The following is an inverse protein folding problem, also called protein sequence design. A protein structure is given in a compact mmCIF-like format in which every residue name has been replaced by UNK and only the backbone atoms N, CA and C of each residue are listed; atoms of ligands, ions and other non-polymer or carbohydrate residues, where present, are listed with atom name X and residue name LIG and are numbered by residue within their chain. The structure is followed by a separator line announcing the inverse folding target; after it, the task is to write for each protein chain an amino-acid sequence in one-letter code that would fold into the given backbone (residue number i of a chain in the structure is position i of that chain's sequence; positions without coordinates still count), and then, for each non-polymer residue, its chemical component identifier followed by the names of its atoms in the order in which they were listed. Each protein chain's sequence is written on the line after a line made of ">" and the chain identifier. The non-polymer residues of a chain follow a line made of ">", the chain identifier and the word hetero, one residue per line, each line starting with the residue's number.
data_IF_545524745632
#
_entry.id   IF_545524745632
#
_cell.length_a   1.000
_cell.length_b   1.000
_cell.length_c   1.000
_cell.angle_alpha   90.00
_cell.angle_beta   90.00
_cell.angle_gamma   90.00
#
_symmetry.space_group_name_H-M   'P 1'
#
loop_
_entity.id
_entity.type
_entity.pdbx_description
1 polymer ?
#
# COMPACT_ATOMS: atom_id res chain seq x y z
N UNK A 1 -5.26 -13.91 -5.52
CA UNK A 1 -3.85 -13.90 -5.99
C UNK A 1 -3.03 -13.57 -4.62
N UNK A 2 -1.73 -14.36 -4.84
CA UNK A 2 -1.16 -14.24 -4.38
C UNK A 2 0.34 -13.42 -4.58
N UNK A 3 0.56 -12.62 -3.40
CA UNK A 3 1.73 -11.39 -3.96
C UNK A 3 3.01 -12.02 -2.66
N UNK A 4 3.93 -11.32 -3.54
CA UNK A 4 5.54 -11.66 -2.74
C UNK A 4 6.01 -10.04 -3.29
N UNK A 5 7.14 -9.88 -2.26
CA UNK A 5 7.78 -9.02 -2.38
C UNK A 5 9.14 -9.09 -1.99
N UNK A 6 10.35 -8.36 -2.60
CA UNK A 6 11.62 -8.80 -2.04
C UNK A 6 12.68 -7.82 -2.58
N UNK A 7 13.60 -7.50 -2.01
CA UNK A 7 13.95 -6.28 -2.49
C UNK A 7 15.66 -6.46 -3.07
N UNK A 8 15.65 -5.89 -4.04
CA UNK A 8 17.32 -6.56 -4.99
C UNK A 8 18.14 -4.80 -4.83
N UNK A 9 19.01 -5.53 -4.41
CA UNK A 9 20.10 -4.25 -3.69
C UNK A 9 21.17 -3.81 -5.41
N UNK A 10 21.00 -2.81 -5.44
CA UNK A 10 21.98 -2.90 -7.53
C UNK A 10 23.11 -1.79 -6.72
N UNK A 11 23.93 -2.72 -6.74
CA UNK A 11 25.50 -1.22 -7.20
C UNK A 11 25.69 -1.36 -8.29
N UNK A 12 25.84 -0.18 -8.94
CA UNK A 12 26.37 0.11 -10.41
C UNK A 12 26.27 1.30 -10.43
N UNK A 13 27.31 2.31 -11.38
CA UNK A 13 27.83 3.31 -11.97
C UNK A 13 27.14 3.75 -13.14
N UNK A 14 25.66 4.31 -12.92
CA UNK A 14 24.88 4.21 -14.26
C UNK A 14 24.96 5.79 -15.12
N UNK A 15 25.05 5.61 -16.29
CA UNK A 15 24.95 7.17 -16.77
C UNK A 15 23.69 6.88 -17.77
N UNK A 16 22.57 5.97 -17.39
CA UNK A 16 21.37 6.13 -18.13
C UNK A 16 20.08 4.96 -17.35
N UNK A 17 18.84 5.36 -17.72
CA UNK A 17 17.95 4.69 -16.69
C UNK A 17 18.20 3.26 -16.82
N UNK A 18 17.46 2.71 -15.39
CA UNK A 18 17.45 0.91 -15.76
C UNK A 18 16.45 0.54 -16.11
N UNK A 19 16.02 -0.55 -16.40
CA UNK A 19 14.60 -1.05 -16.87
C UNK A 19 14.87 -2.48 -16.18
N UNK A 20 13.88 -3.16 -15.72
CA UNK A 20 13.45 -4.26 -15.17
C UNK A 20 13.10 -5.59 -15.38
N UNK A 21 13.33 -6.59 -14.94
CA UNK A 21 12.77 -7.89 -16.08
C UNK A 21 13.08 -9.30 -14.85
N UNK A 22 12.11 -10.33 -14.88
CA UNK A 22 12.35 -11.55 -14.44
C UNK A 22 12.79 -12.37 -15.13
N UNK A 23 13.73 -13.16 -15.72
CA UNK A 23 14.47 -14.78 -16.47
C UNK A 23 13.47 -15.39 -15.53
N UNK A 24 12.01 -15.67 -16.09
CA UNK A 24 11.18 -17.25 -15.79
C UNK A 24 11.98 -18.36 -16.16
N UNK A 25 11.75 -19.52 -15.23
CA UNK A 25 11.96 -20.80 -15.64
C UNK A 25 10.55 -21.48 -15.69
N UNK A 26 11.22 -22.10 -16.24
CA UNK A 26 9.43 -22.88 -16.57
C UNK A 26 8.60 -23.60 -15.61
N UNK A 27 9.15 -23.37 -14.67
CA UNK A 27 8.40 -24.55 -13.40
C UNK A 27 7.53 -23.00 -12.55
N UNK A 28 8.16 -21.60 -13.39
CA UNK A 28 7.64 -19.68 -12.38
C UNK A 28 6.81 -19.38 -13.67
N UNK A 29 6.33 -20.05 -14.86
CA UNK A 29 5.08 -20.03 -15.81
C UNK A 29 3.59 -19.30 -15.13
N UNK A 30 3.55 -18.29 -15.43
CA UNK A 30 2.18 -17.87 -15.35
C UNK A 30 2.37 -16.76 -14.16
N UNK A 31 3.43 -16.56 -12.97
CA UNK A 31 3.49 -15.56 -12.48
C UNK A 31 4.02 -14.35 -13.28
N UNK A 32 2.95 -13.20 -12.84
CA UNK A 32 2.99 -11.59 -13.51
C UNK A 32 4.02 -10.91 -12.31
N UNK A 33 4.53 -9.85 -13.11
CA UNK A 33 5.33 -8.79 -11.60
C UNK A 33 5.70 -7.84 -12.59
N UNK A 34 5.99 -6.79 -11.35
CA UNK A 34 6.21 -5.45 -11.61
C UNK A 34 6.92 -4.78 -10.57
N UNK A 35 8.08 -4.50 -10.81
CA UNK A 35 8.98 -3.49 -10.42
C UNK A 35 8.85 -1.77 -10.34
N UNK A 36 8.62 -1.98 -8.90
CA UNK A 36 8.21 -0.22 -7.96
C UNK A 36 9.96 0.31 -7.59
N UNK A 37 10.08 1.42 -7.73
CA UNK A 37 9.82 2.12 -8.96
C UNK A 37 10.11 1.47 -10.51
N UNK A 38 8.94 1.43 -11.48
CA UNK A 38 9.28 0.92 -12.94
C UNK A 38 10.76 1.16 -13.02
N UNK A 39 11.27 2.30 -13.54
CA UNK A 39 12.71 2.66 -13.76
C UNK A 39 13.31 3.44 -12.63
N UNK A 40 14.49 2.95 -12.12
CA UNK A 40 15.62 4.17 -11.71
C UNK A 40 16.45 4.67 -12.35
N UNK A 41 16.38 6.54 -11.83
CA UNK A 41 17.35 7.37 -12.53
C UNK A 41 18.83 7.02 -12.23
N UNK A 42 19.44 7.67 -13.02
CA UNK A 42 21.00 7.19 -13.43
C UNK A 42 21.51 8.13 -11.70
N UNK A 43 22.17 6.98 -11.28
CA UNK A 43 23.10 7.36 -10.10
C UNK A 43 24.37 6.49 -9.54
N UNK A 44 24.52 6.75 -9.15
CA UNK A 44 26.20 6.56 -8.40
C UNK A 44 25.81 5.54 -6.95
N UNK A 45 25.52 5.44 -6.40
CA UNK A 45 24.79 5.15 -5.04
C UNK A 45 23.92 3.49 -5.49
N UNK A 46 24.20 2.85 -4.12
CA UNK A 46 22.98 1.54 -4.42
C UNK A 46 21.64 2.13 -4.16
N UNK A 47 21.00 1.49 -4.98
CA UNK A 47 19.68 2.16 -5.24
C UNK A 47 18.47 0.02 -4.66
N UNK A 48 17.65 0.69 -3.81
CA UNK A 48 16.78 -0.64 -3.52
C UNK A 48 15.97 -0.51 -4.39
N UNK A 49 15.14 -1.64 -4.82
CA UNK A 49 14.67 -1.80 -5.94
C UNK A 49 12.99 -2.79 -5.37
N UNK A 50 11.65 -2.12 -5.23
CA UNK A 50 10.75 -3.67 -5.06
C UNK A 50 10.43 -4.28 -6.36
N UNK A 51 10.38 -5.54 -6.09
CA UNK A 51 9.41 -6.50 -7.27
C UNK A 51 8.53 -7.39 -6.62
N UNK A 52 7.48 -6.70 -7.35
CA UNK A 52 6.17 -7.27 -6.63
C UNK A 52 5.67 -8.35 -7.38
N UNK A 53 5.40 -9.90 -6.93
CA UNK A 53 5.16 -10.96 -8.18
C UNK A 53 3.99 -11.41 -7.75
N UNK A 54 2.99 -11.65 -8.82
CA UNK A 54 1.37 -12.03 -8.49
C UNK A 54 1.91 -13.65 -9.02
N UNK A 55 1.30 -14.61 -8.05
CA UNK A 55 0.85 -15.65 -7.95
C UNK A 55 0.18 -16.05 -8.70
N UNK A 56 -0.78 -16.64 -9.90
CA UNK A 56 -2.20 -17.14 -10.25
C UNK A 56 -2.95 -17.62 -9.25
N UNK A 57 -4.23 -18.37 -9.22
CA UNK A 57 -4.89 -18.79 -8.06
C UNK A 57 -4.35 -20.69 -8.71
N UNK A 58 -4.05 -21.21 -9.52
CA UNK A 58 -3.85 -22.01 -10.43
C UNK A 58 -2.59 -22.63 -10.63
N UNK A 59 -1.59 -21.62 -10.36
CA UNK A 59 -0.08 -21.78 -9.97
C UNK A 59 0.57 -23.25 -9.31
N UNK A 60 -0.36 -23.63 -8.09
CA UNK A 60 -0.40 -25.20 -7.70
C UNK A 60 -1.00 -26.41 -8.88
N UNK A 61 -1.58 -25.93 -10.01
CA UNK A 61 -2.92 -26.93 -10.62
C UNK A 61 -1.56 -27.54 -11.67
N UNK A 62 -2.04 -28.94 -11.53
CA UNK A 62 -1.41 -29.55 -12.53
C UNK A 62 -0.22 -30.30 -12.32
N UNK A 63 0.43 -29.67 -11.17
CA UNK A 63 1.76 -30.42 -10.23
C UNK A 63 1.17 -31.06 -9.18
N UNK A 64 1.57 -32.65 -9.31
CA UNK A 64 0.63 -33.21 -8.38
C UNK A 64 2.06 -33.50 -6.80
N UNK A 65 2.90 -33.18 -7.38
CA UNK A 65 4.12 -33.41 -6.08
C UNK A 65 3.62 -32.09 -4.83
N UNK A 66 3.30 -30.55 -5.85
CA UNK A 66 3.50 -29.68 -5.12
C UNK A 66 1.77 -29.79 -4.27
N UNK A 67 0.44 -30.52 -5.37
CA UNK A 67 -0.05 -30.50 -4.77
C UNK A 67 -0.35 -31.79 -2.99
N UNK A 68 0.35 -32.44 -3.44
CA UNK A 68 0.56 -33.56 -2.40
C UNK A 68 1.52 -33.08 -1.15
N UNK A 69 2.34 -32.16 -1.33
CA UNK A 69 3.50 -31.24 -0.29
C UNK A 69 2.60 -29.90 0.36
N UNK A 70 1.49 -29.35 -0.75
CA UNK A 70 0.94 -28.35 -0.22
C UNK A 70 2.04 -27.05 -0.53
N UNK A 71 3.12 -26.98 -0.86
CA UNK A 71 4.49 -26.24 -1.83
C UNK A 71 4.92 -26.83 -3.37
N UNK A 72 4.89 -25.50 -3.83
CA UNK A 72 5.21 -25.39 -5.03
C UNK A 72 6.45 -24.55 -5.08
N UNK A 73 7.76 -24.76 -5.14
CA UNK A 73 8.83 -23.93 -5.20
C UNK A 73 9.39 -23.25 -6.50
N UNK A 74 9.82 -22.15 -6.97
CA UNK A 74 10.49 -21.90 -7.61
C UNK A 74 11.54 -20.88 -7.86
N UNK A 75 12.50 -21.11 -8.86
CA UNK A 75 13.59 -19.58 -8.74
C UNK A 75 13.81 -19.01 -10.07
N UNK A 76 13.66 -17.96 -9.52
CA UNK A 76 13.75 -16.91 -11.18
C UNK A 76 14.84 -15.97 -10.75
N UNK A 77 15.33 -15.35 -12.11
CA UNK A 77 16.51 -13.93 -11.68
C UNK A 77 15.75 -12.69 -12.09
N UNK A 78 15.92 -11.79 -10.63
CA UNK A 78 15.77 -10.53 -11.31
C UNK A 78 17.20 -10.04 -12.32
N UNK A 79 17.26 -9.31 -13.49
CA UNK A 79 17.84 -8.47 -14.53
C UNK A 79 17.38 -7.25 -14.59
N UNK A 80 18.64 -5.95 -14.26
CA UNK A 80 18.33 -4.65 -14.48
C UNK A 80 19.33 -4.72 -15.71
N UNK A 81 18.51 -3.68 -16.49
CA UNK A 81 19.52 -2.87 -17.87
C UNK A 81 19.43 -1.92 -17.78
N UNK A 82 20.39 -1.17 -18.12
CA UNK A 82 20.68 0.48 -18.25
C UNK A 82 21.79 0.39 -19.31
N UNK A 83 21.54 1.17 -19.91
CA UNK A 83 22.60 1.41 -21.22
C UNK A 83 22.77 0.21 -22.46
N UNK A 84 21.34 -0.36 -22.41
CA UNK A 84 21.73 -1.57 -23.08
C UNK A 84 22.72 -2.76 -22.46
N UNK A 85 23.49 -2.45 -21.41
CA UNK A 85 23.96 -4.16 -20.64
C UNK A 85 23.33 -4.49 -19.20
N UNK A 86 23.53 -5.49 -18.91
CA UNK A 86 23.15 -5.98 -17.61
C UNK A 86 23.96 -5.28 -16.73
N UNK A 87 23.52 -4.82 -15.21
CA UNK A 87 24.15 -4.18 -14.45
C UNK A 87 24.02 -4.04 -12.94
N UNK A 88 23.03 -5.22 -12.80
CA UNK A 88 22.46 -6.40 -12.00
C UNK A 88 21.98 -7.43 -12.36
N UNK A 89 22.13 -8.79 -11.48
CA UNK A 89 21.19 -9.81 -11.36
C UNK A 89 21.65 -10.62 -10.05
N UNK A 90 19.93 -11.48 -9.46
CA UNK A 90 19.58 -11.80 -8.13
C UNK A 90 19.23 -12.77 -8.35
N UNK A 91 19.28 -14.41 -7.59
CA UNK A 91 18.43 -15.30 -7.94
C UNK A 91 17.14 -15.23 -6.39
N UNK A 92 16.28 -15.64 -6.60
CA UNK A 92 15.37 -15.33 -5.71
C UNK A 92 14.52 -16.73 -5.56
N UNK A 93 14.32 -17.72 -4.88
CA UNK A 93 13.48 -18.64 -4.84
C UNK A 93 12.32 -18.32 -4.06
N UNK A 94 11.09 -18.29 -4.89
CA UNK A 94 10.18 -18.29 -4.18
C UNK A 94 9.27 -19.53 -3.87
N UNK A 95 8.44 -19.56 -2.52
CA UNK A 95 7.94 -20.82 -1.93
C UNK A 95 6.41 -20.56 -1.81
N UNK A 96 5.64 -21.33 -3.28
CA UNK A 96 4.44 -20.74 -2.77
C UNK A 96 3.43 -22.14 -1.78
N UNK A 97 2.71 -21.69 -0.50
CA UNK A 97 1.88 -22.97 -0.02
C UNK A 97 0.91 -23.21 -0.35
N UNK A 98 0.09 -24.23 -0.29
CA UNK A 98 -1.55 -24.40 -0.59
C UNK A 98 -1.66 -24.20 0.77
N UNK A 99 -3.54 -23.91 0.61
CA UNK A 99 -3.86 -23.64 1.76
C UNK A 99 -5.55 -23.25 1.91
N UNK A 100 -6.00 -23.97 3.34
CA UNK A 100 -7.29 -24.59 3.38
C UNK A 100 -8.16 -23.77 3.66
N UNK A 101 -8.02 -22.16 3.95
CA UNK A 101 -9.02 -20.96 4.36
C UNK A 101 -8.65 -19.81 3.52
N UNK A 102 -9.74 -19.28 3.03
CA UNK A 102 -9.58 -18.15 2.37
C UNK A 102 -9.74 -16.69 3.30
N UNK A 103 -8.39 -16.30 3.92
CA UNK A 103 -8.41 -15.07 4.76
C UNK A 103 -8.89 -13.69 3.63
N UNK A 104 -9.36 -12.93 4.20
CA UNK A 104 -10.09 -12.05 3.49
C UNK A 104 -9.36 -10.84 4.35
N UNK A 105 -8.20 -10.60 3.63
CA UNK A 105 -7.43 -9.11 3.70
C UNK A 105 -7.89 -8.01 3.30
N UNK A 106 -8.23 -6.75 3.57
CA UNK A 106 -8.44 -5.71 2.84
C UNK A 106 -8.21 -4.18 3.20
N UNK A 107 -8.62 -3.19 2.19
CA UNK A 107 -8.45 -2.14 3.00
C UNK A 107 -9.92 -1.53 3.09
N UNK A 108 -10.18 -0.72 4.29
CA UNK A 108 -11.38 0.22 4.03
C UNK A 108 -10.75 1.47 4.81
N UNK A 109 -11.21 2.55 3.65
CA UNK A 109 -11.98 2.05 2.54
C UNK A 109 -11.32 1.87 1.38
N UNK A 110 -11.63 0.78 0.60
CA UNK A 110 -10.93 0.63 -0.85
C UNK A 110 -10.58 2.00 -1.60
N UNK A 111 -10.88 2.64 -1.64
CA UNK A 111 -10.85 4.00 -2.59
C UNK A 111 -10.44 5.08 -1.48
N UNK A 112 -9.57 5.98 -1.79
CA UNK A 112 -9.23 7.28 -1.30
C UNK A 112 -8.79 8.42 -1.43
N UNK A 113 -9.55 9.35 -1.61
CA UNK A 113 -8.60 10.81 -2.53
C UNK A 113 -7.92 11.11 -1.20
N UNK A 114 -6.84 11.91 -1.56
CA UNK A 114 -5.95 12.23 -0.67
C UNK A 114 -5.69 13.91 -1.12
N UNK A 115 -5.68 14.79 -0.45
CA UNK A 115 -4.92 16.11 -1.05
C UNK A 115 -3.58 15.94 -0.91
N UNK A 116 -2.76 17.07 -1.74
CA UNK A 116 -1.05 17.19 -1.39
C UNK A 116 -1.09 17.82 -0.44
N UNK A 117 0.05 17.16 0.37
CA UNK A 117 1.08 17.45 1.90
C UNK A 117 -0.42 16.77 2.87
N UNK A 118 -1.26 16.88 2.86
CA UNK A 118 -2.70 16.15 3.81
C UNK A 118 -2.39 14.28 3.90
N UNK A 119 -2.82 14.54 5.60
CA UNK A 119 -2.94 13.10 5.83
C UNK A 119 -3.94 12.21 6.19
N UNK A 120 -4.81 11.83 5.98
CA UNK A 120 -5.40 11.16 6.67
C UNK A 120 -5.51 9.40 6.71
N UNK A 121 -6.14 8.42 7.34
CA UNK A 121 -6.20 7.46 8.02
C UNK A 121 -7.08 6.08 6.80
N UNK A 122 -6.43 5.04 7.17
CA UNK A 122 -6.85 4.07 6.08
C UNK A 122 -6.91 2.73 6.99
N UNK A 123 -8.16 1.95 7.15
CA UNK A 123 -7.87 1.12 7.73
C UNK A 123 -7.73 -0.69 7.20
N UNK A 124 -6.62 -1.74 7.58
CA UNK A 124 -6.70 -3.12 6.83
C UNK A 124 -7.47 -3.91 8.26
N UNK A 125 -8.79 -4.09 7.26
CA UNK A 125 -9.56 -5.50 7.82
C UNK A 125 -9.06 -6.60 7.73
N UNK A 126 -9.14 -7.34 7.96
CA UNK A 126 -8.86 -9.14 8.45
C UNK A 126 -9.84 -9.48 9.05
N UNK A 127 -10.69 -10.35 7.55
CA UNK A 127 -11.63 -11.35 8.16
C UNK A 127 -11.48 -12.92 8.12
N UNK A 128 -12.16 -13.81 8.67
CA UNK A 128 -11.66 -14.86 9.08
C UNK A 128 -10.70 -15.45 9.09
N UNK A 129 -10.33 -14.83 10.38
CA UNK A 129 -9.10 -15.03 11.43
C UNK A 129 -9.36 -16.45 11.69
N UNK A 130 -8.85 -17.58 11.81
CA UNK A 130 -8.71 -18.46 12.86
C UNK A 130 -7.73 -18.92 13.42
N UNK A 131 -7.89 -19.21 14.94
CA UNK A 131 -6.76 -19.63 15.41
C UNK A 131 -5.65 -19.29 15.66
N UNK A 132 -5.46 -17.83 15.38
CA UNK A 132 -4.13 -16.70 15.20
C UNK A 132 -3.54 -16.86 16.27
N UNK A 133 -2.50 -16.54 16.69
CA UNK A 133 -1.52 -16.04 17.25
C UNK A 133 -0.29 -15.06 16.66
N UNK A 134 -0.07 -14.94 16.21
CA UNK A 134 0.70 -14.29 14.87
C UNK A 134 0.00 -13.56 13.47
N UNK A 135 0.07 -12.41 13.37
CA UNK A 135 -0.29 -12.08 11.80
C UNK A 135 1.16 -11.26 11.74
N UNK A 136 1.55 -11.33 10.27
CA UNK A 136 2.52 -10.45 9.38
C UNK A 136 2.17 -10.26 8.13
N UNK A 137 2.66 -8.75 7.81
CA UNK A 137 2.46 -8.56 6.64
C UNK A 137 3.16 -7.55 5.90
N UNK A 138 3.53 -7.22 4.35
CA UNK A 138 4.43 -5.88 4.31
C UNK A 138 3.22 -5.12 3.57
N UNK A 139 3.04 -3.75 3.55
CA UNK A 139 2.39 -3.09 2.92
C UNK A 139 3.46 -2.07 1.83
N UNK A 140 3.09 -2.29 0.55
CA UNK A 140 3.76 -1.61 -0.14
C UNK A 140 3.15 -0.37 -1.48
N UNK A 141 3.77 0.93 -0.96
CA UNK A 141 3.45 1.52 -1.94
C UNK A 141 4.31 2.34 -2.43
N UNK A 142 4.12 3.67 -3.69
CA UNK A 142 4.88 3.88 -4.52
C UNK A 142 5.21 5.58 -3.23
N UNK A 143 6.69 5.69 -3.17
CA UNK A 143 7.15 6.92 -2.02
C UNK A 143 6.91 7.82 -2.89
N UNK A 144 7.36 7.93 -4.07
CA UNK A 144 6.96 9.66 -4.68
C UNK A 144 5.71 9.75 -4.87
N UNK A 145 4.72 9.05 -4.85
CA UNK A 145 2.96 9.20 -4.49
C UNK A 145 2.66 9.91 -2.85
N UNK A 146 3.17 9.00 -2.02
CA UNK A 146 2.27 9.18 -0.88
C UNK A 146 3.93 8.84 0.08
N UNK A 147 3.45 8.88 1.46
CA UNK A 147 4.49 8.74 2.86
C UNK A 147 3.40 8.01 3.47
N UNK A 148 3.87 6.49 3.94
CA UNK A 148 3.17 6.42 5.46
C UNK A 148 3.91 7.18 6.62
N UNK A 149 2.97 8.15 7.52
CA UNK A 149 3.44 8.64 8.59
C UNK A 149 3.48 7.20 9.90
N UNK A 150 2.40 6.79 10.14
CA UNK A 150 2.13 5.49 11.21
C UNK A 150 1.51 4.63 10.57
N UNK A 151 1.62 3.48 11.53
CA UNK A 151 0.78 2.60 11.39
C UNK A 151 0.10 2.26 13.18
N UNK A 152 -0.71 1.85 13.62
CA UNK A 152 -1.62 1.84 14.60
C UNK A 152 -1.86 0.22 14.90
N UNK A 153 -1.91 -0.23 15.81
CA UNK A 153 -2.65 -1.56 16.12
C UNK A 153 -4.26 -1.17 15.88
N UNK A 154 -5.18 -2.42 15.39
CA UNK A 154 -6.34 -2.36 15.06
C UNK A 154 -7.10 -3.04 16.44
N UNK A 155 -8.05 -3.21 17.07
CA UNK A 155 -8.38 -4.33 17.96
C UNK A 155 -8.85 -6.07 17.46
N UNK A 156 -8.70 -6.38 16.51
CA UNK A 156 -8.72 -7.45 16.06
C UNK A 156 -8.04 -8.36 16.97
N UNK A 157 -6.70 -8.14 17.14
CA UNK A 157 -5.36 -9.19 17.79
C UNK A 157 -5.56 -9.08 19.31
N UNK A 158 -6.55 -8.06 19.85
CA UNK A 158 -6.47 -7.67 21.29
C UNK A 158 -8.35 -7.62 21.37
N UNK A 159 -9.31 -8.26 21.29
CA UNK A 159 -10.86 -8.17 20.59
C UNK A 159 -11.09 -8.85 22.12
N UNK A 160 -10.08 -9.53 22.57
CA UNK A 160 -10.64 -10.50 23.53
C UNK A 160 -10.23 -10.01 25.33
N UNK A 161 -9.69 -8.88 25.24
CA UNK A 161 -8.60 -7.40 26.36
C UNK A 161 -7.34 -8.10 26.48
N UNK A 162 -6.85 -9.23 25.86
CA UNK A 162 -5.05 -9.94 26.09
C UNK A 162 -4.84 -9.28 25.21
N UNK A 163 -3.08 -9.13 25.61
CA UNK A 163 -2.21 -8.07 25.26
C UNK A 163 -1.63 -9.10 23.79
N UNK A 164 -0.82 -7.93 22.70
CA UNK A 164 -0.32 -8.50 22.01
C UNK A 164 0.71 -7.52 21.65
N UNK A 165 1.92 -8.01 20.98
CA UNK A 165 2.94 -7.40 20.42
C UNK A 165 3.18 -6.71 18.95
N UNK A 166 2.87 -5.33 19.08
CA UNK A 166 2.69 -4.72 17.94
C UNK A 166 3.73 -4.42 17.00
N UNK A 167 4.14 -4.81 16.07
CA UNK A 167 5.58 -4.20 15.70
C UNK A 167 5.27 -3.54 14.18
N UNK A 168 5.73 -2.59 14.01
CA UNK A 168 6.14 -1.93 12.91
C UNK A 168 7.15 -1.10 12.23
N UNK A 169 7.57 -1.20 11.36
CA UNK A 169 8.71 -0.61 10.45
C UNK A 169 8.58 0.02 9.07
N UNK A 170 8.68 0.94 9.27
CA UNK A 170 8.79 1.84 7.09
C UNK A 170 9.77 2.52 6.79
N UNK A 171 10.09 1.97 5.52
CA UNK A 171 10.57 2.31 4.90
C UNK A 171 10.78 2.61 3.72
N UNK A 172 10.49 4.39 3.86
CA UNK A 172 10.00 5.44 2.76
C UNK A 172 10.58 5.36 1.66
N UNK A 173 12.28 4.98 1.78
CA UNK A 173 13.26 5.32 0.57
C UNK A 173 12.68 4.20 -0.50
N UNK A 174 11.87 3.10 0.12
CA UNK A 174 11.57 1.92 -1.03
C UNK A 174 10.43 1.90 -1.36
N UNK A 175 9.28 2.39 -0.35
CA UNK A 175 7.76 2.29 -0.15
C UNK A 175 7.76 1.07 0.22
N UNK A 176 8.36 0.26 1.13
CA UNK A 176 7.62 -0.66 1.99
C UNK A 176 7.51 -0.41 3.75
N UNK A 177 6.26 -0.94 3.77
CA UNK A 177 6.16 -1.26 5.59
C UNK A 177 5.60 -2.18 6.18
N UNK A 178 6.94 -3.03 7.13
CA UNK A 178 6.12 -4.06 7.29
C UNK A 178 5.35 -3.88 8.56
N UNK A 179 4.53 -4.79 9.12
CA UNK A 179 3.37 -5.05 10.00
C UNK A 179 3.31 -6.08 10.98
N UNK A 180 3.84 -6.48 12.20
CA UNK A 180 2.96 -7.84 12.90
C UNK A 180 2.68 -7.62 14.09
N UNK A 181 1.95 -8.63 13.99
CA UNK A 181 1.09 -8.42 15.42
C UNK A 181 0.80 -9.83 16.41
N UNK A 182 1.74 -9.89 17.16
CA UNK A 182 2.06 -11.57 17.86
C UNK A 182 1.10 -11.30 19.77
N UNK A 183 0.76 -12.42 19.86
CA UNK A 183 -0.05 -12.62 20.75
C UNK A 183 0.93 -12.98 21.81
N UNK A 184 0.89 -12.05 23.17
CA UNK A 184 1.64 -12.15 24.69
C UNK A 184 1.54 -13.91 24.82
N UNK A 185 2.52 -14.23 25.80
CA UNK A 185 2.25 -15.93 26.90
C UNK A 185 1.15 -15.85 27.11
N UNK A 186 0.23 -16.86 26.79
CA UNK A 186 -1.26 -17.12 27.79
C UNK A 186 -2.09 -16.42 27.32
N UNK A 187 -1.85 -15.66 26.35
CA UNK A 187 -3.05 -15.32 25.56
C UNK A 187 -3.64 -15.56 25.38
N UNK A 188 -3.29 -16.92 24.22
CA UNK A 188 -3.49 -18.44 23.89
C UNK A 188 -4.23 -17.46 22.16
N UNK A 189 -5.07 -18.36 21.27
CA UNK A 189 -5.09 -17.69 20.24
C UNK A 189 -6.31 -17.40 19.83
N UNK A 190 -6.68 -16.13 18.82
CA UNK A 190 -7.61 -15.58 17.92
C UNK A 190 -7.99 -15.62 17.24
N UNK A 191 -9.75 -15.87 17.14
CA UNK A 191 -10.59 -16.34 16.07
C UNK A 191 -11.45 -14.93 15.55
N UNK A 192 -11.73 -14.48 14.48
CA UNK A 192 -12.53 -13.24 14.52
C UNK A 192 -12.56 -12.79 13.13
N UNK A 193 -13.05 -11.78 12.75
CA UNK A 193 -13.32 -10.52 11.86
C UNK A 193 -12.99 -8.89 12.27
N UNK A 194 -12.13 -7.73 12.24
CA UNK A 194 -11.83 -6.95 12.23
C UNK A 194 -11.26 -6.21 11.70
N UNK A 195 -10.92 -4.85 11.96
CA UNK A 195 -9.59 -3.62 12.47
C UNK A 195 -8.18 -4.99 12.58
N UNK A 196 -7.39 -4.74 11.78
CA UNK A 196 -6.26 -5.58 12.30
C UNK A 196 -5.05 -4.45 12.19
N UNK A 197 -5.02 -3.28 11.67
CA UNK A 197 -4.18 -2.03 12.05
C UNK A 197 -4.87 -1.13 11.00
N UNK A 198 -4.05 0.31 11.69
CA UNK A 198 -4.68 1.35 10.80
C UNK A 198 -3.68 2.46 10.21
N UNK A 199 -3.82 2.65 9.27
CA UNK A 199 -2.18 3.80 8.53
C UNK A 199 -2.55 4.96 8.21
N UNK A 200 -1.69 5.45 9.23
CA UNK A 200 -1.47 7.12 8.67
C UNK A 200 -1.32 7.30 6.88
N UNK A 201 -1.75 7.53 6.34
CA UNK A 201 -1.31 7.90 4.36
C UNK A 201 -1.00 9.29 4.52
N UNK A 202 -0.39 9.97 3.57
CA UNK A 202 0.35 11.93 3.31
C UNK A 202 0.59 11.36 1.92
N UNK A 203 -0.44 12.46 1.04
CA UNK A 203 0.28 12.73 -0.13
C UNK A 203 1.05 13.57 -0.44
N UNK A 204 2.08 13.22 -1.15
CA UNK A 204 3.44 14.48 -1.77
C UNK A 204 2.85 15.32 -2.60
N UNK A 205 3.78 15.70 -3.29
CA UNK A 205 3.63 16.94 -4.09
C UNK A 205 2.98 16.49 -5.74
N UNK A 206 3.02 15.21 -5.72
CA UNK A 206 2.66 15.14 -6.81
C UNK A 206 1.35 14.35 -7.05
N UNK A 207 1.01 15.25 -8.31
CA UNK A 207 -1.19 14.84 -8.63
C UNK A 207 -0.62 13.71 -9.77
N UNK A 208 -1.17 12.05 -8.78
CA UNK A 208 -1.36 10.98 -9.53
C UNK A 208 -2.16 9.76 -8.75
N UNK A 209 -2.62 8.90 -9.21
CA UNK A 209 -3.17 8.09 -9.43
C UNK A 209 -2.31 7.18 -8.76
N UNK A 210 -2.19 6.05 -7.46
CA UNK A 210 -0.98 5.42 -7.16
C UNK A 210 -2.39 3.87 -6.07
N UNK A 211 -1.97 3.20 -6.29
CA UNK A 211 -2.06 1.52 -5.66
C UNK A 211 -0.89 1.05 -4.43
N UNK A 212 -1.70 0.91 -3.36
CA UNK A 212 -1.19 0.55 -2.06
C UNK A 212 -1.67 -1.24 -2.09
N UNK A 213 -0.78 -1.46 -1.94
CA UNK A 213 -0.88 -2.97 -1.96
C UNK A 213 -0.64 -3.87 -0.60
N UNK A 214 -0.98 -5.04 -0.23
CA UNK A 214 -0.73 -5.86 1.12
C UNK A 214 -0.16 -7.28 0.36
N UNK A 215 1.48 -7.21 1.12
CA UNK A 215 1.86 -8.74 0.49
C UNK A 215 2.75 -9.31 1.41
N UNK A 216 3.32 -10.68 1.45
CA UNK A 216 3.94 -11.17 2.18
C UNK A 216 2.88 -11.65 3.61
N UNK A 217 1.71 -12.19 3.26
CA UNK A 217 0.84 -12.28 4.45
C UNK A 217 1.53 -13.24 5.11
N UNK A 218 0.91 -13.66 6.16
CA UNK A 218 1.35 -14.79 7.16
C UNK A 218 0.39 -14.28 8.10
N UNK A 219 0.04 -15.95 8.40
CA UNK A 219 -0.57 -15.84 10.06
C UNK A 219 -0.28 -17.35 10.51
N UNK A 220 0.03 -17.01 11.78
CA UNK A 220 0.63 -18.21 12.65
C UNK A 220 0.00 -19.23 14.00
N UNK A 221 -0.23 -20.11 14.33
CA UNK A 221 -0.74 -20.73 14.98
C UNK A 221 0.13 -20.60 16.26
N UNK A 222 -0.54 -20.31 17.63
CA UNK A 222 0.68 -20.57 18.81
C UNK A 222 1.80 -22.39 19.03
N UNK A 223 1.16 -22.87 18.25
CA UNK A 223 2.36 -23.53 17.98
C UNK A 223 3.79 -23.54 17.05
N UNK A 224 4.10 -22.01 16.26
CA UNK A 224 4.60 -21.19 14.88
C UNK A 224 3.96 -22.29 13.82
N UNK A 225 3.02 -22.81 13.75
CA UNK A 225 2.30 -23.15 12.49
C UNK A 225 1.67 -22.60 11.49
N UNK A 226 2.19 -22.55 10.07
CA UNK A 226 1.49 -21.56 9.42
C UNK A 226 -0.30 -21.56 9.49
N UNK A 227 -1.31 -20.80 10.08
CA UNK A 227 -2.50 -20.66 9.37
C UNK A 227 -2.85 -20.17 8.33
N UNK A 228 -2.72 -20.84 6.88
CA UNK A 228 -3.37 -20.90 6.23
C UNK A 228 -4.26 -19.23 5.64
N UNK A 229 -3.37 -18.18 5.29
CA UNK A 229 -3.89 -17.32 4.85
C UNK A 229 -4.32 -17.12 3.37
N UNK A 230 -4.80 -17.31 2.68
CA UNK A 230 -5.29 -17.33 0.76
C UNK A 230 -6.25 -15.67 0.95
N UNK A 231 -5.33 -14.50 0.12
CA UNK A 231 -6.09 -14.06 -0.85
C UNK A 231 -6.92 -14.78 -1.54
N UNK A 232 -8.16 -14.60 -1.37
CA UNK A 232 -9.49 -14.25 -1.72
C UNK A 232 -9.49 -14.89 -3.53
N UNK A 233 -9.51 -15.84 -4.39
CA UNK A 233 -10.08 -16.00 -5.81
C UNK A 233 -10.93 -14.60 -6.15
N UNK A 234 -10.07 -13.45 -6.79
CA UNK A 234 -10.60 -12.68 -7.14
C UNK A 234 -10.31 -11.05 -6.38
N UNK A 235 -8.82 -10.89 -7.27
CA UNK A 235 -8.30 -9.37 -7.08
C UNK A 235 -7.46 -9.13 -5.56
N UNK A 236 -6.28 -9.07 -5.77
CA UNK A 236 -5.35 -8.40 -4.93
C UNK A 236 -5.69 -7.21 -3.83
N UNK A 237 -5.33 -7.42 -2.41
CA UNK A 237 -5.88 -6.92 -1.47
C UNK A 237 -5.44 -5.17 -2.03
N UNK A 238 -5.59 -4.15 -2.21
CA UNK A 238 -5.44 -3.06 -3.27
C UNK A 238 -6.29 -1.64 -2.75
N UNK A 239 -5.59 -0.84 -2.37
CA UNK A 239 -6.07 0.45 -1.70
C UNK A 239 -6.03 1.31 -3.37
N UNK A 240 -6.56 2.20 -4.19
CA UNK A 240 -6.67 2.85 -4.71
C UNK A 240 -6.64 4.27 -4.34
N UNK A 241 -5.59 4.90 -4.23
CA UNK A 241 -5.44 6.41 -3.89
C UNK A 241 -5.23 7.36 -5.19
N UNK A 242 -6.03 8.26 -4.91
CA UNK A 242 -5.90 9.58 -5.79
C UNK A 242 -5.25 10.64 -5.12
N UNK A 243 -3.75 10.46 -5.32
CA UNK A 243 -3.55 12.10 -4.63
C UNK A 243 -3.76 13.11 -5.52
N UNK A 244 -4.73 13.33 -5.61
CA UNK A 244 -5.26 15.21 -6.15
C UNK A 244 -4.49 16.36 -6.18
N UNK A 245 -4.01 16.91 -7.32
CA UNK A 245 -3.91 18.23 -7.14
C UNK A 245 -4.61 19.03 -6.55
N UNK A 246 -4.08 19.62 -5.32
CA UNK A 246 -4.92 20.48 -4.79
C UNK A 246 -5.68 21.25 -5.87
N UNK A 247 -6.53 21.13 -6.31
CA UNK A 247 -7.64 22.10 -7.77
C UNK A 247 -7.69 23.08 -6.59
N UNK A 248 -7.46 24.09 -6.97
CA UNK A 248 -7.67 25.28 -5.27
C UNK A 248 -8.63 25.89 -6.71
N UNK A 249 -9.58 26.11 -5.28
CA UNK A 249 -11.27 26.05 -5.57
C UNK A 249 -12.13 24.82 -5.85
N UNK A 250 -11.24 23.84 -5.31
CA UNK A 250 -12.42 22.38 -5.28
C UNK A 250 -12.40 22.38 -3.63
N UNK A 251 -13.52 22.46 -3.07
CA UNK A 251 -13.57 22.67 -1.54
C UNK A 251 -14.17 21.49 -1.10
N UNK A 252 -15.04 20.65 -1.94
CA UNK A 252 -16.30 19.60 -1.81
C UNK A 252 -14.57 17.92 -2.01
N UNK A 253 -13.73 18.55 -2.68
CA UNK A 253 -12.80 17.58 -3.26
C UNK A 253 -13.39 16.32 -4.36
N UNK A 254 -14.21 16.87 -4.89
CA UNK A 254 -15.16 15.64 -6.15
C UNK A 254 -14.13 15.95 -7.08
N UNK A 255 -13.27 17.14 -7.64
CA UNK A 255 -12.09 17.18 -8.82
C UNK A 255 -13.18 17.80 -9.50
N UNK A 256 -13.90 18.61 -8.99
CA UNK A 256 -14.33 19.81 -9.80
C UNK A 256 -14.13 20.96 -9.42
N UNK A 257 -14.22 21.99 -10.28
CA UNK A 257 -14.39 23.62 -9.32
C UNK A 257 -15.81 24.11 -9.73
N UNK A 258 -16.71 23.95 -9.55
CA UNK A 258 -18.39 24.24 -9.46
C UNK A 258 -19.19 24.76 -8.53
N UNK A 259 -20.26 24.94 -8.73
CA UNK A 259 -21.21 26.00 -7.93
C UNK A 259 -21.33 25.31 -6.61
N UNK A 260 -21.17 23.82 -6.03
CA UNK A 260 -21.33 23.05 -5.20
C UNK A 260 -19.69 24.10 -3.96
N UNK A 261 -18.73 24.33 -4.74
CA UNK A 261 -17.66 24.34 -3.73
C UNK A 261 -17.51 26.22 -3.44
N UNK A 262 -18.55 26.54 -4.57
CA UNK A 262 -18.89 28.67 -4.06
C UNK A 262 -19.60 27.86 -3.31
N UNK A 263 -20.82 27.16 -3.22
CA UNK A 263 -21.70 26.91 -2.05
C UNK A 263 -20.94 27.18 -0.22
N UNK A 264 -19.97 25.65 -0.42
CA UNK A 264 -18.71 25.70 0.64
C UNK A 264 -17.90 26.82 0.69
N UNK A 265 -17.34 27.54 0.02
CA UNK A 265 -16.74 28.22 0.55
C UNK A 265 -17.83 29.54 0.92
N UNK A 266 -18.85 29.97 0.47
CA UNK A 266 -19.91 31.00 1.10
C UNK A 266 -20.18 30.65 2.47
N UNK A 267 -20.17 29.80 3.03
CA UNK A 267 -20.76 29.38 3.97
C UNK A 267 -19.54 29.21 5.28
N UNK A 268 -18.42 29.62 4.90
CA UNK A 268 -17.50 30.14 6.00
C UNK A 268 -16.37 31.37 5.30
N UNK A 269 -16.99 31.95 4.50
CA UNK A 269 -16.66 33.52 4.09
C UNK A 269 -16.49 34.20 5.09
N UNK A 270 -15.54 35.22 5.07
CA UNK A 270 -15.20 35.88 6.11
C UNK A 270 -14.82 35.03 7.66
N UNK A 271 -14.69 34.09 7.77
CA UNK A 271 -14.42 33.27 9.22
C UNK A 271 -12.78 33.54 9.19
N UNK A 272 -12.40 33.37 10.15
CA UNK A 272 -10.61 33.05 10.47
C UNK A 272 -10.29 31.69 11.18
N UNK A 273 -9.05 31.39 11.33
CA UNK A 273 -8.51 30.23 11.85
C UNK A 273 -8.86 30.50 13.39
N UNK A 274 -10.11 30.06 14.06
CA UNK A 274 -10.38 29.93 15.37
C UNK A 274 -11.73 30.34 15.81
N UNK A 275 -12.23 30.42 14.66
CA UNK A 275 -13.87 31.00 14.52
C UNK A 275 -14.29 29.34 14.00
N UNK A 276 -15.90 28.96 15.27
CA UNK A 276 -16.58 27.76 15.47
C UNK A 276 -16.78 27.04 13.87
N UNK A 277 -17.11 27.82 12.77
CA UNK A 277 -17.17 27.42 11.74
C UNK A 277 -15.96 27.69 10.45
N UNK A 278 -15.00 28.15 10.63
CA UNK A 278 -13.84 27.95 10.07
C UNK A 278 -13.97 26.57 8.82
N UNK A 279 -13.90 26.38 7.90
CA UNK A 279 -13.24 25.88 7.09
C UNK A 279 -12.28 25.75 6.30
N UNK A 280 -11.15 25.13 6.66
CA UNK A 280 -9.81 25.42 6.34
C UNK A 280 -9.49 24.92 4.63
N UNK A 281 -10.85 23.96 4.51
CA UNK A 281 -10.84 23.85 3.13
C UNK A 281 -10.72 24.58 2.17
N UNK A 282 -11.80 26.02 2.24
CA UNK A 282 -12.00 27.19 1.83
C UNK A 282 -11.10 28.47 1.64
N UNK A 283 -10.31 28.04 2.38
CA UNK A 283 -8.76 28.99 2.71
C UNK A 283 -7.50 28.35 2.07
N UNK A 284 -7.56 29.10 0.28
CA UNK A 284 -6.79 27.72 -0.80
C UNK A 284 -5.35 28.88 -0.81
N UNK A 285 -5.53 29.84 0.07
CA UNK A 285 -4.07 30.90 -0.42
C UNK A 285 -2.84 30.74 1.36
N UNK A 286 -3.90 29.87 2.46
CA UNK A 286 -3.34 29.50 3.21
C UNK A 286 -2.97 30.71 4.14
N UNK A 287 -3.47 32.01 4.13
CA UNK A 287 -3.20 33.33 4.96
C UNK A 287 -4.14 33.03 6.37
N UNK A 288 -5.00 31.89 6.40
CA UNK A 288 -5.63 31.71 7.87
C UNK A 288 -7.01 32.57 7.96
N UNK A 289 -7.39 33.25 7.11
CA UNK A 289 -8.96 34.01 6.60
C UNK A 289 -9.39 33.27 5.20
N UNK A 290 -10.87 33.28 5.14
CA UNK A 290 -11.62 33.04 3.93
C UNK A 290 -12.37 33.88 3.42
N UNK A 291 -11.70 34.67 2.49
CA UNK A 291 -11.74 36.43 1.99
C UNK A 291 -12.07 36.50 0.16
N UNK A 292 -11.74 37.38 0.00
CA UNK A 292 -12.12 37.53 -1.27
C UNK A 292 -11.32 37.06 -2.17
N UNK A 293 -9.89 36.83 -1.58
CA UNK A 293 -8.90 36.42 -2.56
C UNK A 293 -9.09 34.77 -2.64
N UNK A 294 -9.97 34.08 -1.94
CA UNK A 294 -10.34 32.88 -2.16
C UNK A 294 -11.14 32.39 -2.96
N UNK A 295 -11.99 33.36 -3.09
CA UNK A 295 -13.07 33.50 -4.03
C UNK A 295 -12.60 33.96 -5.23
N UNK A 296 -11.81 34.75 -5.38
CA UNK A 296 -11.13 34.71 -6.78
C UNK A 296 -9.69 33.51 -7.27
N UNK A 297 -9.27 33.05 -6.49
CA UNK A 297 -9.04 31.52 -6.42
C UNK A 297 -9.77 30.74 -7.13
N UNK A 298 -11.03 30.38 -6.60
CA UNK A 298 -12.13 29.74 -6.79
C UNK A 298 -12.89 29.84 -8.45
N UNK A 299 -12.89 31.30 -8.60
CA UNK A 299 -13.31 31.54 -9.61
C UNK A 299 -12.26 31.68 -11.04
N UNK A 300 -10.77 31.27 -10.28
CA UNK A 300 -9.55 31.51 -11.19
C UNK A 300 -9.56 29.82 -11.69
N UNK A 301 -10.04 28.91 -11.09
CA UNK A 301 -10.05 27.80 -11.61
C UNK A 301 -11.51 27.05 -11.89
N UNK A 302 -12.44 27.83 -12.24
CA UNK A 302 -13.91 27.68 -12.45
C UNK A 302 -13.91 26.61 -13.78
N UNK A 303 -14.80 25.57 -13.38
CA UNK A 303 -15.13 24.09 -14.64
C UNK A 303 -13.70 23.34 -14.43
N UNK A 304 -12.40 23.90 -13.93
CA UNK A 304 -11.10 23.43 -13.66
C UNK A 304 -11.31 21.39 -13.89
N UNK A 305 -11.26 20.40 -14.00
CA UNK A 305 -10.98 19.19 -13.86
C UNK A 305 -9.35 18.42 -13.87
N UNK A 306 -8.89 17.98 -12.67
CA UNK A 306 -7.81 17.31 -12.96
C UNK A 306 -7.06 16.33 -14.35
#
# INVERSE_FOLDING_TARGET
>A
MAMAVFEVNMTSNFNASVAFSLNQREACKGIEYEFLPKRLAPSRLTQRVVCLIKVPPTFLDGDADALQKGLKECLFQTVGIGGGQRVASRDVLLRVYKTDSPQMVKFTPEYKGLKKKASDTVDIEIGNLTNACAVEFDIIYDPLAIEIIDITEGPLMTTDLKRSAFVRTVDSNIGIAHVASTREQGAGPISGTGVFCRVQVKGTNITQETRVRIANIKVFDCNNGFVSVRTMTGTEPTLKLTVSGFLPGDVNGDGKVDTQDLTLLGKTFGLSRGDPNFDARADFNEDGIVDGMDLIILCMNWSATP
#
